data_IF_021372848305
#
_entry.id   IF_021372848305
#
_cell.length_a   1.000
_cell.length_b   1.000
_cell.length_c   1.000
_cell.angle_alpha   90.00
_cell.angle_beta   90.00
_cell.angle_gamma   90.00
#
_symmetry.space_group_name_H-M   'P 1'
#
loop_
_entity.id
_entity.type
_entity.pdbx_description
1 polymer ?
#
# COMPACT_ATOMS: atom_id res chain seq x y z
N UNK A 1 11.18 -57.29 -29.54
CA UNK A 1 10.48 -55.48 -29.19
C UNK A 1 9.43 -56.23 -28.39
N UNK A 2 9.50 -55.54 -26.94
CA UNK A 2 8.52 -55.47 -26.06
C UNK A 2 7.05 -54.93 -26.23
N UNK A 3 5.47 -55.72 -26.65
CA UNK A 3 4.49 -54.96 -26.77
C UNK A 3 4.81 -54.17 -25.50
N UNK A 4 3.93 -52.95 -25.08
CA UNK A 4 4.07 -52.56 -23.90
C UNK A 4 2.32 -52.61 -23.57
N UNK A 5 2.21 -53.03 -21.85
CA UNK A 5 1.20 -53.84 -21.70
C UNK A 5 0.06 -52.79 -20.89
N UNK A 6 -1.00 -53.08 -21.02
CA UNK A 6 -2.32 -51.77 -21.18
C UNK A 6 -2.56 -51.10 -19.95
N UNK A 7 -1.89 -51.76 -18.40
CA UNK A 7 -0.96 -51.31 -17.12
C UNK A 7 -0.07 -50.14 -17.32
N UNK A 8 0.58 -49.87 -18.33
CA UNK A 8 1.70 -49.54 -18.82
C UNK A 8 1.62 -48.27 -19.72
N UNK A 9 -0.07 -48.15 -20.41
CA UNK A 9 -0.35 -46.81 -20.87
C UNK A 9 -1.32 -46.28 -20.34
N UNK A 10 -2.38 -46.09 -19.22
CA UNK A 10 -3.19 -45.57 -18.54
C UNK A 10 -1.97 -44.76 -17.56
N UNK A 11 -1.19 -44.99 -16.74
CA UNK A 11 -0.30 -43.38 -16.07
C UNK A 11 0.33 -42.32 -17.56
N UNK A 12 0.65 -42.98 -18.75
CA UNK A 12 0.93 -42.24 -19.78
C UNK A 12 -0.22 -41.11 -20.33
N UNK A 13 -1.73 -41.55 -20.51
CA UNK A 13 -2.52 -41.06 -20.69
C UNK A 13 -3.45 -40.29 -19.48
N UNK A 14 -2.69 -40.03 -18.10
CA UNK A 14 -3.00 -39.15 -17.27
C UNK A 14 -2.30 -38.19 -17.23
N UNK A 15 -0.85 -38.30 -17.61
CA UNK A 15 0.40 -37.58 -18.19
C UNK A 15 0.61 -36.20 -18.78
N UNK A 16 -0.55 -36.98 -20.25
CA UNK A 16 -0.49 -36.56 -21.18
C UNK A 16 -2.15 -35.14 -21.20
N UNK A 17 -3.15 -35.78 -20.29
CA UNK A 17 -4.17 -35.37 -19.72
C UNK A 17 -4.05 -33.80 -19.28
N UNK A 18 -2.70 -34.11 -18.16
CA UNK A 18 -2.23 -33.17 -17.00
C UNK A 18 -1.57 -32.18 -18.39
N UNK A 19 -0.57 -32.30 -19.69
CA UNK A 19 -0.60 -31.77 -19.91
C UNK A 19 -0.90 -30.18 -21.01
N UNK A 20 -2.27 -30.63 -21.21
CA UNK A 20 -3.27 -29.83 -21.72
C UNK A 20 -4.26 -29.19 -20.36
N UNK A 21 -4.30 -29.21 -19.52
CA UNK A 21 -4.80 -27.94 -18.30
C UNK A 21 -4.13 -26.88 -18.58
N UNK A 22 -4.71 -25.73 -19.08
CA UNK A 22 -4.48 -24.28 -19.68
C UNK A 22 -3.79 -24.06 -17.61
N UNK A 23 -3.18 -23.34 -17.82
CA UNK A 23 -2.92 -22.77 -16.37
C UNK A 23 -3.96 -21.38 -16.26
N UNK A 24 -5.04 -21.25 -15.90
CA UNK A 24 -5.86 -20.57 -15.53
C UNK A 24 -5.48 -19.50 -14.66
N UNK A 25 -4.57 -18.60 -14.90
CA UNK A 25 -4.18 -17.22 -14.86
C UNK A 25 -5.17 -16.44 -14.70
N UNK A 26 -6.14 -16.34 -13.51
CA UNK A 26 -7.02 -15.34 -13.50
C UNK A 26 -6.27 -14.01 -12.87
N UNK A 27 -6.38 -12.90 -14.18
CA UNK A 27 -6.13 -11.91 -13.35
C UNK A 27 -6.62 -10.70 -12.68
N UNK A 28 -5.76 -10.95 -11.61
CA UNK A 28 -6.44 -10.38 -10.09
C UNK A 28 -6.64 -8.82 -10.73
N UNK A 29 -6.32 -8.17 -11.56
CA UNK A 29 -6.28 -6.90 -11.77
C UNK A 29 -6.09 -7.04 -13.28
N UNK A 30 -6.74 -5.93 -13.60
CA UNK A 30 -6.82 -5.03 -15.12
C UNK A 30 -5.71 -3.63 -15.29
N UNK A 31 -4.55 -3.53 -15.68
CA UNK A 31 -3.68 -2.29 -15.85
C UNK A 31 -5.13 -1.63 -15.88
N UNK A 32 -5.02 -0.06 -15.31
CA UNK A 32 -5.49 1.18 -15.11
C UNK A 32 -4.71 1.84 -16.17
N UNK A 33 -5.73 2.21 -17.47
CA UNK A 33 -4.94 3.66 -17.97
C UNK A 33 -4.96 4.82 -18.01
N UNK A 34 -3.93 5.47 -18.19
CA UNK A 34 -3.66 6.86 -18.40
C UNK A 34 -5.13 7.47 -18.72
N UNK A 35 -5.82 6.84 -19.43
CA UNK A 35 -7.05 7.52 -19.53
C UNK A 35 -7.99 7.53 -18.29
N UNK A 36 -8.39 6.54 -18.04
CA UNK A 36 -9.01 5.96 -16.77
C UNK A 36 -8.15 6.42 -15.26
N UNK A 37 -7.17 7.06 -15.46
CA UNK A 37 -6.72 7.47 -14.55
C UNK A 37 -6.99 9.23 -14.36
N UNK A 38 -7.41 9.55 -15.70
CA UNK A 38 -7.88 11.19 -16.09
C UNK A 38 -6.29 12.22 -15.84
N UNK A 39 -5.04 10.98 -16.61
CA UNK A 39 -3.95 11.81 -16.32
C UNK A 39 -3.27 12.55 -17.96
N UNK A 40 -4.92 12.23 -19.15
CA UNK A 40 -4.69 12.80 -20.67
C UNK A 40 -4.49 14.39 -20.36
N UNK A 41 -4.51 14.99 -19.22
CA UNK A 41 -4.40 16.22 -19.31
C UNK A 41 -3.21 16.57 -19.47
N UNK A 42 -2.33 17.61 -20.25
CA UNK A 42 -0.90 18.19 -20.03
C UNK A 42 -0.62 18.79 -19.24
N UNK A 43 -1.10 19.00 -18.12
CA UNK A 43 -0.91 19.51 -16.82
C UNK A 43 -0.14 18.84 -15.72
N UNK A 44 0.63 18.08 -15.89
CA UNK A 44 1.41 17.13 -14.49
C UNK A 44 2.43 18.15 -13.76
N UNK A 45 1.86 17.80 -12.57
CA UNK A 45 2.98 18.62 -11.47
C UNK A 45 3.38 17.69 -10.88
N UNK A 46 4.94 17.17 -10.63
CA UNK A 46 5.67 16.76 -10.02
C UNK A 46 6.19 17.49 -8.33
N UNK A 47 5.44 16.77 -7.21
CA UNK A 47 5.61 17.41 -6.03
C UNK A 47 7.12 16.23 -5.31
N UNK A 48 8.00 17.39 -4.79
CA UNK A 48 8.93 16.63 -3.60
C UNK A 48 9.02 17.67 -2.80
N UNK A 49 8.49 16.64 -1.44
CA UNK A 49 8.27 17.80 -0.45
C UNK A 49 8.80 16.36 0.94
N UNK A 50 9.28 17.06 2.09
CA UNK A 50 9.82 16.24 3.46
C UNK A 50 7.87 16.28 4.24
N UNK A 51 7.61 14.93 4.57
CA UNK A 51 6.44 15.25 5.56
C UNK A 51 6.86 14.65 7.04
N UNK A 52 6.43 15.56 8.05
CA UNK A 52 7.28 15.62 9.56
C UNK A 52 6.41 15.23 10.52
N UNK A 53 6.10 13.82 10.88
CA UNK A 53 5.44 13.21 11.91
C UNK A 53 6.19 13.43 13.66
N UNK A 54 5.61 14.63 14.23
CA UNK A 54 5.75 15.03 15.71
C UNK A 54 5.11 14.52 16.77
N UNK A 55 5.53 13.55 16.87
CA UNK A 55 4.66 12.49 17.95
C UNK A 55 5.28 12.66 19.38
N UNK A 56 6.26 13.70 19.65
CA UNK A 56 6.20 14.18 21.06
C UNK A 56 7.33 15.43 21.15
N UNK A 57 7.17 16.03 22.30
CA UNK A 57 8.40 17.34 22.71
C UNK A 57 6.77 18.32 23.10
N UNK A 58 7.31 19.16 23.42
CA UNK A 58 6.84 20.27 23.67
C UNK A 58 5.73 20.79 23.02
N UNK A 59 5.88 20.65 21.36
CA UNK A 59 4.78 21.19 20.35
C UNK A 59 4.37 20.11 19.57
N UNK A 60 3.78 18.65 19.63
CA UNK A 60 3.34 17.69 19.03
C UNK A 60 2.03 17.88 18.17
N UNK A 61 2.69 17.56 16.72
CA UNK A 61 1.84 17.84 15.75
C UNK A 61 1.26 16.52 15.08
N UNK A 62 1.40 15.25 15.98
CA UNK A 62 0.63 14.17 15.85
C UNK A 62 0.30 13.89 17.20
N UNK A 63 -1.14 13.32 17.59
CA UNK A 63 -1.78 13.72 18.98
C UNK A 63 -2.39 12.18 18.88
N UNK A 64 -2.19 11.12 19.30
CA UNK A 64 -2.99 9.67 19.26
C UNK A 64 -4.60 9.77 20.04
N UNK A 65 -5.20 9.86 19.48
CA UNK A 65 -7.04 9.95 19.68
C UNK A 65 -7.54 8.96 20.61
N UNK A 66 -7.15 7.51 19.58
CA UNK A 66 -7.45 6.49 20.20
C UNK A 66 -6.41 5.42 20.63
N UNK A 67 -6.73 4.93 21.60
CA UNK A 67 -5.80 4.10 22.18
C UNK A 67 -6.41 2.35 21.71
N UNK A 68 -5.32 2.04 21.13
CA UNK A 68 -5.13 0.40 20.68
C UNK A 68 -5.74 -0.56 22.15
N UNK A 69 -6.53 -1.44 21.34
CA UNK A 69 -6.96 -2.29 22.77
C UNK A 69 -5.97 -4.20 22.75
N UNK A 70 -4.85 -3.92 21.67
CA UNK A 70 -3.79 -4.88 21.73
C UNK A 70 -2.90 -4.60 21.52
N UNK A 71 -1.68 -4.75 21.89
CA UNK A 71 -0.11 -4.08 22.48
C UNK A 71 0.60 -4.95 21.20
N UNK A 72 0.21 -5.72 20.86
CA UNK A 72 1.08 -6.54 19.49
C UNK A 72 1.84 -5.84 18.23
N UNK A 73 0.44 -5.29 17.81
CA UNK A 73 0.19 -4.52 16.41
C UNK A 73 -0.18 -2.97 16.80
N UNK A 74 -0.97 -2.44 17.99
CA UNK A 74 -1.46 -1.06 18.34
C UNK A 74 -2.74 -0.82 16.97
N UNK A 75 -3.22 -2.52 16.43
CA UNK A 75 -4.37 -2.42 15.66
C UNK A 75 -5.57 -1.22 16.28
N UNK A 76 -6.40 -0.51 15.61
CA UNK A 76 -7.11 -0.07 15.70
C UNK A 76 -6.52 1.79 16.83
N UNK A 77 -5.26 1.97 16.61
CA UNK A 77 -4.86 3.09 17.25
C UNK A 77 -5.41 3.86 16.35
N UNK A 78 -5.66 5.08 16.38
CA UNK A 78 -5.70 6.60 15.72
C UNK A 78 -5.00 7.72 16.42
N UNK A 79 -4.10 8.29 15.21
CA UNK A 79 -3.75 9.44 15.39
C UNK A 79 -4.31 10.67 14.75
N UNK A 80 -4.45 11.92 15.12
CA UNK A 80 -4.71 12.83 14.36
C UNK A 80 -3.64 13.86 14.22
N UNK A 81 -3.46 13.65 12.96
CA UNK A 81 -2.20 14.99 12.26
C UNK A 81 -2.02 16.74 12.18
N UNK A 82 -1.57 17.33 12.15
CA UNK A 82 -1.36 18.61 11.53
C UNK A 82 0.70 19.03 10.78
N UNK A 83 0.46 18.27 10.35
CA UNK A 83 2.02 18.02 9.84
C UNK A 83 2.57 18.77 9.03
N UNK A 84 3.82 20.00 9.36
CA UNK A 84 4.10 20.73 8.31
C UNK A 84 4.95 19.57 7.22
N UNK A 85 5.00 20.25 5.94
CA UNK A 85 5.42 20.06 4.84
C UNK A 85 6.48 20.76 4.32
N UNK A 86 8.27 20.48 4.01
CA UNK A 86 9.12 21.17 3.79
C UNK A 86 10.11 20.44 2.72
N UNK A 87 10.55 22.06 2.51
CA UNK A 87 11.17 21.61 0.88
C UNK A 87 12.63 20.53 1.02
N UNK A 88 13.02 20.62 2.24
CA UNK A 88 14.10 19.85 2.55
C UNK A 88 14.26 18.65 3.74
N UNK A 89 14.94 17.67 4.07
CA UNK A 89 14.31 17.35 5.29
C UNK A 89 14.90 18.00 6.46
N UNK A 90 15.13 18.87 7.01
CA UNK A 90 15.57 19.63 7.97
C UNK A 90 13.94 20.31 8.30
N UNK A 91 13.84 20.25 9.85
CA UNK A 91 12.39 20.19 10.07
C UNK A 91 12.40 22.00 10.12
N UNK A 92 13.62 22.86 9.95
CA UNK A 92 13.31 23.89 9.83
C UNK A 92 13.31 24.56 8.27
N UNK A 93 13.57 24.01 7.44
CA UNK A 93 13.57 24.37 5.98
C UNK A 93 12.55 25.27 5.52
N UNK A 94 12.20 25.71 4.47
CA UNK A 94 11.26 26.02 4.09
C UNK A 94 9.98 25.08 4.11
N UNK A 95 8.88 25.73 4.95
CA UNK A 95 7.75 25.18 4.68
C UNK A 95 6.96 25.55 3.90
N UNK A 96 6.02 24.24 3.06
CA UNK A 96 5.81 24.37 1.79
C UNK A 96 4.06 23.79 1.89
N UNK A 97 3.95 23.77 2.87
CA UNK A 97 2.63 23.19 3.42
C UNK A 97 2.03 22.40 5.11
N UNK A 98 1.29 21.73 4.42
CA UNK A 98 0.74 20.98 6.02
C UNK A 98 0.04 19.81 5.48
N UNK A 99 0.13 18.72 6.09
CA UNK A 99 -0.31 17.23 6.46
C UNK A 99 -1.37 17.55 7.49
N UNK A 100 -2.87 17.44 6.54
CA UNK A 100 -4.10 17.08 8.05
C UNK A 100 -4.99 16.35 7.73
N UNK A 101 -5.14 15.58 8.55
CA UNK A 101 -5.91 14.16 8.90
C UNK A 101 -5.50 13.69 10.04
N UNK A 102 -5.99 12.13 9.62
CA UNK A 102 -5.16 11.46 10.69
C UNK A 102 -4.73 9.55 10.02
N UNK A 103 -4.17 9.21 10.64
CA UNK A 103 -3.71 7.92 10.29
C UNK A 103 -3.92 6.95 11.45
N UNK A 104 -4.05 5.51 11.26
CA UNK A 104 -4.65 4.37 12.35
C UNK A 104 -3.18 3.47 11.82
N UNK A 105 -3.10 2.26 12.82
CA UNK A 105 -3.05 1.14 12.16
C UNK A 105 -3.97 -0.10 12.30
N UNK A 106 -3.70 -0.57 10.92
CA UNK A 106 -5.14 -1.59 10.52
C UNK A 106 -5.00 -2.92 10.46
N UNK A 107 -3.80 -3.50 10.32
CA UNK A 107 -3.45 -4.49 9.96
C UNK A 107 -2.97 -5.07 11.75
N UNK A 108 -4.12 -6.54 11.74
CA UNK A 108 -3.69 -7.30 13.18
C UNK A 108 -2.61 -8.26 13.38
N UNK A 109 -2.02 -8.10 12.14
CA UNK A 109 -0.16 -9.43 12.12
C UNK A 109 0.57 -8.47 12.06
N UNK A 110 0.85 -7.20 11.96
CA UNK A 110 2.18 -6.33 11.43
C UNK A 110 1.59 -5.03 11.96
N UNK A 111 2.54 -3.61 11.52
CA UNK A 111 2.51 -2.42 11.85
C UNK A 111 2.23 -1.81 10.60
N UNK A 112 1.06 -1.93 10.01
CA UNK A 112 0.52 -1.03 8.73
C UNK A 112 -0.57 0.16 9.13
N UNK A 113 0.61 1.21 8.13
CA UNK A 113 -0.48 2.32 8.42
C UNK A 113 -1.26 2.64 7.39
N UNK A 114 -3.22 3.41 7.66
CA UNK A 114 -3.41 3.98 6.69
C UNK A 114 -3.65 5.45 6.69
N UNK A 115 -3.56 6.14 5.58
CA UNK A 115 -3.86 7.58 6.30
C UNK A 115 -5.05 8.14 5.52
N UNK A 116 -5.98 9.19 6.04
CA UNK A 116 -7.12 9.42 5.66
C UNK A 116 -6.48 11.24 5.96
N UNK A 117 -6.14 11.76 4.83
CA UNK A 117 -5.50 13.23 4.91
C UNK A 117 -5.22 14.21 3.78
N UNK A 118 -5.12 15.28 3.74
CA UNK A 118 -4.95 16.32 2.88
C UNK A 118 -4.05 16.96 2.87
N UNK A 119 -3.13 17.44 2.14
CA UNK A 119 -2.05 18.13 1.89
C UNK A 119 -2.19 19.18 1.29
N UNK A 120 -2.69 20.01 2.27
CA UNK A 120 -2.39 21.44 2.00
C UNK A 120 -1.10 22.47 1.83
N UNK A 121 -1.23 22.77 0.32
CA UNK A 121 -0.11 23.47 0.17
C UNK A 121 0.08 24.95 0.31
N UNK A 122 0.84 26.06 0.68
CA UNK A 122 0.64 27.37 1.12
C UNK A 122 1.02 28.12 -0.61
#
# INVERSE_FOLDING_TARGET
MAKPSFSSILPLLFFFILSFVPAMHASFSKPISTEELGLNDPKQTHLTFYFHDTLSGPNPTAVQIVKASSSATSFGVLTMIDDPLTEGPDPTSRLMGRAQGMYGLTDQTQSALTMVMNFAFL
#
